data_IF_408086566905
#
_entry.id   IF_408086566905
#
_cell.length_a   1.000
_cell.length_b   1.000
_cell.length_c   1.000
_cell.angle_alpha   90.00
_cell.angle_beta   90.00
_cell.angle_gamma   90.00
#
_symmetry.space_group_name_H-M   'P 1'
#
loop_
_entity.id
_entity.type
_entity.pdbx_description
1 polymer ?
#
# COMPACT_ATOMS: atom_id res chain seq x y z
N UNK A 1 7.61 -6.47 17.75
CA UNK A 1 7.83 -7.86 17.32
C UNK A 1 8.55 -8.42 16.26
N UNK A 2 10.06 -8.90 16.25
CA UNK A 2 10.89 -9.05 15.31
C UNK A 2 11.34 -10.66 15.61
N UNK A 3 11.67 -10.95 16.60
CA UNK A 3 11.32 -12.62 16.83
C UNK A 3 10.68 -13.83 15.62
N UNK A 4 9.35 -13.30 15.66
CA UNK A 4 8.67 -14.18 14.89
C UNK A 4 8.90 -14.01 13.55
N UNK A 5 9.24 -12.77 12.79
CA UNK A 5 9.42 -12.70 11.37
C UNK A 5 10.78 -12.94 11.17
N UNK A 6 12.01 -13.27 11.88
CA UNK A 6 13.24 -13.68 11.93
C UNK A 6 12.96 -15.55 11.74
N UNK A 7 12.13 -15.95 12.67
CA UNK A 7 12.04 -17.23 13.01
C UNK A 7 11.32 -17.93 11.70
N UNK A 8 10.14 -17.16 11.06
CA UNK A 8 9.15 -17.73 10.00
C UNK A 8 10.53 -17.69 8.82
N UNK A 9 11.32 -16.98 8.68
CA UNK A 9 12.75 -16.50 7.62
C UNK A 9 13.72 -17.31 7.58
N UNK A 10 13.92 -18.46 8.86
CA UNK A 10 14.79 -19.20 9.38
C UNK A 10 14.58 -20.79 8.75
N UNK A 11 13.01 -20.62 9.26
CA UNK A 11 12.25 -21.95 8.41
C UNK A 11 11.64 -22.18 7.18
N UNK A 12 11.43 -20.96 6.59
CA UNK A 12 11.53 -21.10 5.30
C UNK A 12 12.67 -21.25 4.48
N UNK A 13 13.97 -21.21 5.07
CA UNK A 13 15.12 -21.75 4.73
C UNK A 13 15.57 -23.16 4.96
N UNK A 14 14.32 -24.00 5.48
CA UNK A 14 14.83 -25.14 5.73
C UNK A 14 13.49 -26.05 5.13
N UNK A 15 12.89 -25.55 4.22
CA UNK A 15 12.24 -25.62 3.45
C UNK A 15 12.96 -26.54 1.82
N UNK A 16 12.70 -27.30 1.49
CA UNK A 16 13.15 -28.52 0.75
C UNK A 16 12.25 -28.03 -1.03
N UNK A 17 12.96 -27.75 -2.02
CA UNK A 17 12.00 -28.12 -2.80
C UNK A 17 11.21 -29.18 -3.90
N UNK A 18 10.07 -29.41 -3.39
CA UNK A 18 9.47 -30.47 -4.18
C UNK A 18 8.77 -31.58 -2.86
N UNK A 19 9.29 -30.71 -1.61
CA UNK A 19 8.21 -32.07 -0.35
C UNK A 19 7.33 -31.25 -0.01
N UNK A 20 6.41 -30.98 -0.46
CA UNK A 20 4.91 -30.35 -0.22
C UNK A 20 4.26 -30.57 1.45
N UNK A 21 5.01 -31.54 2.04
CA UNK A 21 4.79 -31.81 3.52
C UNK A 21 5.87 -31.66 4.68
N UNK A 22 6.56 -30.61 4.11
CA UNK A 22 7.46 -30.13 5.72
C UNK A 22 6.87 -30.02 6.55
N UNK A 23 7.17 -30.25 7.79
CA UNK A 23 6.95 -29.92 9.02
C UNK A 23 7.11 -28.54 9.12
N UNK A 24 8.85 -28.16 8.53
CA UNK A 24 9.37 -26.34 8.60
C UNK A 24 7.64 -25.63 8.08
N UNK A 25 7.23 -26.01 6.46
CA UNK A 25 6.95 -25.37 5.86
C UNK A 25 5.30 -24.72 7.02
N UNK A 26 4.38 -25.74 7.80
CA UNK A 26 3.44 -25.55 8.41
C UNK A 26 4.12 -24.68 9.31
N UNK A 27 5.43 -25.11 10.47
CA UNK A 27 5.82 -23.88 11.56
C UNK A 27 5.57 -22.57 11.06
N UNK A 28 6.58 -22.09 9.31
CA UNK A 28 6.53 -21.02 9.20
C UNK A 28 5.11 -20.13 9.45
N UNK A 29 4.17 -20.77 8.79
CA UNK A 29 2.72 -20.36 8.47
C UNK A 29 2.19 -19.89 10.08
N UNK A 30 2.58 -21.10 11.04
CA UNK A 30 2.19 -20.75 12.15
C UNK A 30 3.03 -19.66 12.94
N UNK A 31 4.23 -19.41 12.68
CA UNK A 31 4.74 -18.69 12.97
C UNK A 31 4.54 -16.74 12.54
N UNK A 32 4.09 -16.84 11.22
CA UNK A 32 3.67 -15.69 10.42
C UNK A 32 2.45 -15.07 10.60
N UNK A 33 1.81 -16.11 10.90
CA UNK A 33 0.02 -16.09 11.47
C UNK A 33 0.07 -15.98 12.69
N UNK A 34 0.84 -15.97 13.57
CA UNK A 34 1.39 -15.36 15.40
C UNK A 34 1.52 -13.95 15.20
N UNK A 35 2.49 -13.64 14.06
CA UNK A 35 2.97 -12.83 13.93
C UNK A 35 2.27 -11.64 13.83
N UNK A 36 1.29 -11.90 13.09
CA UNK A 36 0.15 -10.94 12.89
C UNK A 36 -1.00 -10.61 13.62
N UNK A 37 -0.97 -12.16 14.53
CA UNK A 37 -1.62 -11.28 15.86
C UNK A 37 -1.52 -10.67 16.48
N UNK A 38 -0.23 -11.00 16.85
CA UNK A 38 0.54 -10.52 18.11
C UNK A 38 1.23 -8.56 17.56
N UNK A 39 1.28 -8.50 16.23
CA UNK A 39 1.31 -7.21 15.45
C UNK A 39 -0.14 -6.19 16.04
N UNK A 40 -1.15 -7.01 15.23
CA UNK A 40 -2.21 -6.40 15.08
C UNK A 40 -2.86 -5.97 16.59
N UNK A 41 -2.51 -7.07 17.66
CA UNK A 41 -3.09 -6.33 19.06
C UNK A 41 -2.34 -5.29 19.67
N UNK A 42 -1.14 -5.74 19.49
CA UNK A 42 0.12 -4.65 19.64
C UNK A 42 -0.55 -3.06 19.37
N UNK A 43 -0.83 -3.09 17.85
CA UNK A 43 -1.38 -2.10 17.40
C UNK A 43 -3.12 -1.47 18.37
N UNK A 44 -3.52 -2.41 18.62
CA UNK A 44 -5.30 -2.11 18.84
C UNK A 44 -4.89 -1.94 20.52
N UNK A 45 -3.82 -2.27 21.23
CA UNK A 45 -3.38 -1.55 22.59
C UNK A 45 -2.81 -0.45 22.43
N UNK A 46 -1.99 0.00 21.66
CA UNK A 46 -1.18 1.62 21.13
C UNK A 46 -2.76 2.34 21.22
N UNK A 47 -3.83 2.04 20.07
CA UNK A 47 -4.61 2.81 19.91
C UNK A 47 -5.75 3.23 21.14
N UNK A 48 -5.88 1.78 21.50
CA UNK A 48 -7.23 2.08 23.01
C UNK A 48 -5.85 2.96 24.06
N UNK A 49 -4.74 2.65 24.59
CA UNK A 49 -4.02 4.01 25.18
C UNK A 49 -3.95 4.88 24.94
N UNK A 50 -3.72 5.48 23.75
CA UNK A 50 -3.32 6.53 23.15
C UNK A 50 -5.43 7.64 23.60
N UNK A 51 -5.93 6.76 22.68
CA UNK A 51 -7.24 7.13 22.77
C UNK A 51 -7.69 7.43 24.11
N UNK A 52 -7.56 6.36 25.38
CA UNK A 52 -7.38 6.74 26.70
C UNK A 52 -7.07 8.02 27.63
N UNK A 53 -5.86 8.14 26.50
CA UNK A 53 -5.13 9.75 27.61
C UNK A 53 -5.60 10.40 26.52
N UNK A 54 -5.84 10.50 25.24
CA UNK A 54 -6.66 11.51 25.09
C UNK A 54 -8.02 12.19 25.03
N UNK A 55 -9.12 11.01 25.38
CA UNK A 55 -10.48 11.34 26.24
C UNK A 55 -10.06 11.68 27.82
N UNK A 56 -8.98 11.18 28.41
CA UNK A 56 -8.68 11.65 29.58
C UNK A 56 -8.33 13.56 30.20
N UNK A 57 -7.35 13.60 28.98
CA UNK A 57 -6.82 15.10 28.88
C UNK A 57 -7.11 15.64 27.43
N UNK A 58 -8.55 15.67 27.37
CA UNK A 58 -8.68 16.06 26.21
C UNK A 58 -9.09 17.58 26.20
N UNK A 59 -9.51 18.15 27.68
CA UNK A 59 -9.14 19.63 27.40
C UNK A 59 -8.30 20.45 27.76
N UNK A 60 -7.17 19.47 27.67
CA UNK A 60 -5.75 20.34 28.22
C UNK A 60 -5.09 20.26 26.70
N UNK A 61 -5.11 19.03 26.32
CA UNK A 61 -4.17 18.83 24.57
C UNK A 61 -5.47 19.55 23.35
N UNK A 62 -6.05 20.21 23.95
CA UNK A 62 -7.46 21.08 23.12
C UNK A 62 -6.94 22.01 22.85
N UNK A 63 -6.04 22.73 23.52
CA UNK A 63 -5.37 24.29 24.09
C UNK A 63 -4.23 24.34 23.32
N UNK A 64 -4.61 25.18 22.31
CA UNK A 64 -3.70 25.87 21.13
C UNK A 64 -2.43 25.98 21.64
N UNK A 65 -1.39 25.45 21.43
CA UNK A 65 -0.01 25.80 22.50
C UNK A 65 1.36 26.19 20.86
N UNK A 66 1.84 26.95 21.36
CA UNK A 66 2.96 27.51 20.45
C UNK A 66 3.82 26.85 19.71
N UNK A 67 4.57 25.94 20.20
CA UNK A 67 5.09 25.06 19.63
C UNK A 67 4.34 24.23 18.99
N UNK A 68 3.22 23.87 19.20
CA UNK A 68 2.22 23.12 17.63
C UNK A 68 1.38 24.05 16.75
N UNK A 69 2.09 24.99 16.80
CA UNK A 69 1.47 26.30 15.46
C UNK A 69 2.10 25.48 14.09
N UNK A 70 3.31 25.00 13.94
CA UNK A 70 3.81 24.80 12.68
C UNK A 70 2.75 23.26 12.44
N UNK A 71 2.80 22.47 13.35
CA UNK A 71 1.38 21.15 12.84
C UNK A 71 0.15 21.80 12.68
N UNK A 72 -0.05 22.60 13.75
CA UNK A 72 -1.53 22.89 13.06
C UNK A 72 -1.55 23.64 11.43
N UNK A 73 -0.86 24.16 11.27
CA UNK A 73 -0.91 25.58 9.70
C UNK A 73 -0.42 23.76 8.76
N UNK A 74 0.30 23.04 9.14
CA UNK A 74 0.96 21.95 8.19
C UNK A 74 -0.80 20.93 8.25
N UNK A 75 -1.10 20.65 9.03
CA UNK A 75 -2.52 19.89 9.31
C UNK A 75 -3.91 20.75 8.13
N UNK A 76 -3.85 21.74 8.31
CA UNK A 76 -4.51 22.95 7.88
C UNK A 76 -4.47 22.65 6.44
N UNK A 77 -3.31 22.91 6.38
CA UNK A 77 -2.77 22.42 4.18
C UNK A 77 -2.95 21.38 4.18
N UNK A 78 -2.82 20.22 4.70
CA UNK A 78 -3.05 18.73 4.72
C UNK A 78 -4.64 18.56 4.23
N UNK A 79 -5.45 18.85 5.28
CA UNK A 79 -6.43 19.22 5.04
C UNK A 79 -6.99 19.67 3.78
N UNK A 80 -6.65 20.65 3.62
CA UNK A 80 -7.18 21.93 2.36
C UNK A 80 -6.93 20.82 0.92
N UNK A 81 -5.11 20.21 1.28
CA UNK A 81 -5.19 19.57 0.31
C UNK A 81 -5.85 18.22 -0.06
N UNK A 82 -6.10 17.52 1.12
CA UNK A 82 -6.81 16.06 1.10
C UNK A 82 -8.67 16.42 -0.03
N UNK A 83 -9.08 17.45 0.97
CA UNK A 83 -10.55 17.91 0.49
C UNK A 83 -10.17 18.32 -1.40
N UNK A 84 -9.25 19.03 -1.99
CA UNK A 84 -8.97 19.24 -3.12
C UNK A 84 -8.72 17.70 -3.98
N UNK A 85 -7.86 16.83 -3.43
CA UNK A 85 -7.99 15.53 -3.66
C UNK A 85 -9.47 14.68 -3.89
N UNK A 86 -9.67 15.16 -3.05
CA UNK A 86 -11.24 14.30 -2.81
C UNK A 86 -12.33 14.57 -3.76
N UNK A 87 -12.13 15.83 -3.80
CA UNK A 87 -13.01 16.27 -5.21
C UNK A 87 -12.18 16.52 -6.58
N UNK A 88 -11.32 16.50 -6.92
CA UNK A 88 -10.22 15.89 -7.39
C UNK A 88 -10.79 14.61 -8.44
N UNK A 89 -10.68 13.73 -7.66
CA UNK A 89 -10.91 12.01 -7.68
C UNK A 89 -12.26 11.83 -7.68
N UNK A 90 -12.96 12.92 -7.55
CA UNK A 90 -14.29 12.10 -7.02
C UNK A 90 -15.03 11.85 -8.73
N UNK A 91 -15.67 10.47 -8.21
CA UNK A 91 -16.03 9.22 -10.16
C UNK A 91 -16.82 10.42 -10.41
N UNK A 92 -17.85 11.20 -10.31
CA UNK A 92 -19.00 12.13 -10.95
C UNK A 92 -18.18 13.04 -11.79
N UNK A 93 -16.48 13.60 -11.39
CA UNK A 93 -16.85 14.74 -11.95
C UNK A 93 -14.97 14.17 -12.80
N UNK A 94 -14.75 12.96 -12.75
CA UNK A 94 -13.84 12.25 -13.26
C UNK A 94 -14.09 11.99 -15.02
N UNK A 95 -13.12 12.48 -15.82
CA UNK A 95 -13.01 12.22 -17.48
C UNK A 95 -13.28 10.88 -17.60
N UNK A 96 -14.04 10.42 -18.27
CA UNK A 96 -14.39 9.20 -18.68
C UNK A 96 -13.06 8.28 -19.14
N UNK A 97 -11.75 9.22 -20.04
CA UNK A 97 -10.65 8.01 -20.48
C UNK A 97 -9.97 7.55 -19.07
N UNK A 98 -9.95 8.65 -17.83
CA UNK A 98 -9.26 8.65 -16.64
C UNK A 98 -10.14 7.35 -16.10
N UNK A 99 -11.30 7.34 -15.92
CA UNK A 99 -12.30 6.21 -15.31
C UNK A 99 -11.29 4.68 -16.21
N UNK A 100 -11.30 4.70 -17.34
CA UNK A 100 -11.16 3.38 -18.20
C UNK A 100 -9.88 3.37 -17.49
N UNK A 101 -8.77 4.06 -17.49
CA UNK A 101 -7.52 3.92 -17.39
C UNK A 101 -6.98 3.47 -16.19
N UNK A 102 -7.71 4.00 -14.84
CA UNK A 102 -7.91 3.31 -13.55
C UNK A 102 -8.47 2.07 -13.80
N UNK A 103 -9.81 1.85 -13.97
CA UNK A 103 -10.52 0.18 -13.88
C UNK A 103 -9.51 -0.74 -14.61
N UNK A 104 -8.99 0.20 -16.08
CA UNK A 104 -7.79 -0.77 -16.75
C UNK A 104 -6.55 -1.12 -16.23
N UNK A 105 -5.71 -0.21 -15.21
CA UNK A 105 -5.16 -0.64 -14.41
C UNK A 105 -5.36 -1.64 -13.14
N UNK A 106 -6.43 -0.88 -12.42
CA UNK A 106 -6.87 -1.97 -11.40
C UNK A 106 -7.35 -3.65 -11.97
N UNK A 107 -7.63 -3.60 -12.89
CA UNK A 107 -8.01 -4.67 -13.93
C UNK A 107 -6.83 -5.87 -13.99
N UNK A 108 -6.07 -4.98 -14.82
CA UNK A 108 -4.13 -5.32 -15.29
C UNK A 108 -3.61 -6.02 -14.06
N UNK A 109 -3.69 -5.20 -12.45
CA UNK A 109 -2.84 -5.19 -11.27
C UNK A 109 -3.11 -6.74 -10.74
N UNK A 110 -4.90 -6.64 -10.66
CA UNK A 110 -5.58 -8.03 -10.29
C UNK A 110 -5.64 -9.09 -11.09
N UNK A 111 -5.52 -8.81 -12.11
CA UNK A 111 -5.47 -10.01 -13.10
C UNK A 111 -3.71 -10.68 -13.30
N UNK A 112 -2.91 -9.91 -12.85
CA UNK A 112 -1.35 -10.57 -12.37
C UNK A 112 -1.40 -11.02 -11.50
N UNK A 113 -1.64 -10.54 -10.06
CA UNK A 113 -1.96 -10.94 -9.22
C UNK A 113 -2.57 -12.68 -9.26
N UNK A 114 -3.63 -12.46 -9.59
CA UNK A 114 -4.24 -14.01 -10.00
C UNK A 114 -3.62 -15.02 -10.53
N UNK A 115 -2.48 -14.11 -11.54
CA UNK A 115 -1.39 -14.91 -12.19
C UNK A 115 -0.81 -15.40 -11.70
N UNK A 116 -0.07 -15.07 -10.82
CA UNK A 116 1.24 -15.71 -9.79
C UNK A 116 0.42 -15.83 -8.74
N UNK A 117 -0.80 -15.61 -8.07
CA UNK A 117 -1.36 -16.36 -7.04
C UNK A 117 -1.59 -17.94 -7.60
N UNK A 118 -2.57 -18.48 -8.67
CA UNK A 118 -2.69 -20.10 -9.44
C UNK A 118 -2.48 -20.29 -10.17
N UNK A 119 -1.21 -19.59 -10.54
CA UNK A 119 -0.58 -20.09 -11.89
C UNK A 119 1.34 -20.11 -11.79
N UNK A 120 1.53 -19.99 -10.57
CA UNK A 120 2.64 -19.74 -9.99
C UNK A 120 3.64 -21.23 -10.81
N UNK A 121 3.25 -22.13 -10.85
CA UNK A 121 3.58 -23.37 -11.27
C UNK A 121 4.16 -23.09 -13.04
N UNK A 122 3.43 -22.44 -13.54
CA UNK A 122 3.26 -22.22 -15.48
C UNK A 122 4.41 -20.46 -15.30
N UNK A 123 4.11 -20.10 -14.38
CA UNK A 123 5.15 -18.48 -14.37
C UNK A 123 6.67 -19.27 -13.90
N UNK A 124 6.99 -19.90 -12.70
CA UNK A 124 8.28 -20.17 -12.66
C UNK A 124 8.80 -21.47 -11.82
N UNK A 125 9.97 -21.65 -12.11
CA UNK A 125 10.75 -22.93 -11.31
C UNK A 125 10.63 -22.75 -10.09
N UNK A 126 10.11 -24.27 -9.81
CA UNK A 126 10.03 -24.45 -8.74
C UNK A 126 11.11 -24.51 -7.72
N UNK A 127 12.37 -23.45 -7.61
CA UNK A 127 13.57 -23.51 -7.21
C UNK A 127 13.89 -22.87 -5.70
N UNK A 128 13.84 -23.91 -4.96
CA UNK A 128 14.27 -23.27 -3.26
C UNK A 128 15.13 -22.26 -3.53
N UNK A 129 15.05 -20.86 -2.06
CA UNK A 129 16.12 -19.94 -1.59
C UNK A 129 17.02 -20.84 -1.44
N UNK A 130 17.71 -21.97 -0.96
CA UNK A 130 18.58 -22.58 -0.85
C UNK A 130 19.10 -23.76 -1.82
N UNK A 131 18.44 -23.63 -2.81
CA UNK A 131 18.72 -25.00 -4.04
C UNK A 131 19.99 -24.41 -4.50
N UNK A 132 20.37 -24.96 -5.20
CA UNK A 132 22.11 -24.99 -6.03
C UNK A 132 21.32 -24.56 -7.64
N UNK A 133 21.83 -23.42 -7.59
CA UNK A 133 21.68 -22.76 -9.33
C UNK A 133 22.58 -23.81 -10.21
N UNK A 134 23.45 -24.44 -9.94
CA UNK A 134 23.84 -25.35 -10.48
C UNK A 134 23.62 -26.50 -11.29
N UNK A 135 22.35 -26.98 -10.62
CA UNK A 135 21.93 -27.98 -11.23
C UNK A 135 21.35 -28.25 -11.46
N UNK A 136 20.96 -29.07 -12.43
CA UNK A 136 20.26 -29.58 -13.93
C UNK A 136 18.98 -28.79 -13.61
N UNK A 137 17.79 -28.59 -14.28
CA UNK A 137 16.64 -28.33 -14.88
C UNK A 137 15.53 -29.52 -14.29
N UNK A 138 16.10 -30.62 -13.93
CA UNK A 138 15.13 -32.21 -14.07
C UNK A 138 15.19 -31.96 -12.39
N UNK A 139 16.64 -31.70 -11.23
CA UNK A 139 16.66 -31.45 -10.13
C UNK A 139 16.22 -30.51 -9.28
N UNK A 140 15.16 -29.55 -9.84
CA UNK A 140 14.50 -28.08 -9.11
C UNK A 140 15.76 -27.27 -9.34
N UNK A 141 16.58 -27.28 -10.35
CA UNK A 141 18.36 -26.64 -10.52
C UNK A 141 17.52 -25.41 -11.56
N UNK A 142 18.57 -24.75 -12.01
CA UNK A 142 18.62 -23.69 -12.81
C UNK A 142 19.34 -23.88 -14.11
N UNK A 143 19.96 -24.97 -14.21
CA UNK A 143 21.14 -25.19 -15.12
C UNK A 143 22.05 -23.84 -15.44
N UNK A 144 22.64 -23.61 -14.31
CA UNK A 144 24.09 -22.96 -14.77
C UNK A 144 23.33 -21.21 -15.05
N UNK A 145 22.14 -21.30 -14.96
CA UNK A 145 21.29 -19.49 -15.42
C UNK A 145 20.31 -19.07 -14.53
N UNK A 146 20.22 -17.87 -13.71
CA UNK A 146 19.33 -17.88 -12.95
C UNK A 146 18.22 -17.17 -13.81
N UNK A 147 18.43 -16.83 -14.65
CA UNK A 147 17.24 -16.75 -15.77
C UNK A 147 16.04 -17.26 -16.08
N UNK A 148 16.58 -18.86 -16.29
CA UNK A 148 15.83 -19.86 -16.08
C UNK A 148 14.63 -20.21 -15.28
N UNK A 149 14.33 -19.22 -14.07
CA UNK A 149 13.62 -19.56 -12.96
C UNK A 149 12.46 -18.88 -13.22
N UNK A 150 12.46 -18.23 -14.38
CA UNK A 150 11.33 -17.62 -15.37
C UNK A 150 10.85 -18.55 -15.98
N UNK A 151 9.56 -19.45 -16.31
CA UNK A 151 9.48 -20.55 -17.64
C UNK A 151 8.78 -19.27 -18.50
N UNK A 152 9.23 -19.55 -19.81
CA UNK A 152 8.61 -19.24 -20.97
C UNK A 152 7.43 -19.96 -21.79
N UNK A 153 6.64 -18.70 -21.86
CA UNK A 153 6.60 -17.83 -22.04
C UNK A 153 5.91 -16.91 -21.17
N UNK A 154 4.74 -18.07 -19.93
CA UNK A 154 4.25 -17.61 -19.52
C UNK A 154 4.80 -16.54 -18.02
N UNK A 155 5.62 -16.94 -17.76
CA UNK A 155 6.48 -15.80 -16.63
C UNK A 155 6.96 -14.84 -17.11
N UNK A 156 7.33 -14.82 -18.30
CA UNK A 156 7.85 -13.56 -19.44
C UNK A 156 6.70 -12.45 -19.43
N UNK A 157 5.13 -12.70 -19.63
CA UNK A 157 4.31 -12.29 -20.01
C UNK A 157 3.82 -11.59 -18.34
N UNK A 158 3.99 -12.74 -17.14
CA UNK A 158 3.49 -11.96 -16.18
C UNK A 158 4.21 -10.79 -15.54
N UNK A 159 5.46 -10.81 -15.46
CA UNK A 159 6.42 -9.71 -15.21
C UNK A 159 6.37 -9.02 -16.15
N UNK A 160 6.13 -8.93 -17.44
CA UNK A 160 5.92 -7.61 -18.48
C UNK A 160 4.59 -7.09 -17.99
N UNK A 161 3.50 -7.95 -17.33
CA UNK A 161 1.89 -7.70 -17.17
C UNK A 161 2.25 -6.60 -16.27
N UNK A 162 2.55 -7.25 -14.83
CA UNK A 162 3.25 -6.21 -13.61
C UNK A 162 4.03 -5.10 -13.86
N UNK A 163 4.96 -5.04 -14.35
CA UNK A 163 5.62 -4.02 -15.10
C UNK A 163 4.59 -3.04 -15.55
N UNK A 164 4.03 -3.21 -16.60
CA UNK A 164 3.37 -2.26 -17.06
C UNK A 164 2.46 -1.62 -16.60
N UNK A 165 1.34 -2.95 -15.55
CA UNK A 165 -0.01 -2.32 -14.82
C UNK A 165 1.12 -1.33 -13.13
N UNK A 166 2.29 -1.64 -13.20
CA UNK A 166 2.80 -0.75 -12.11
C UNK A 166 3.69 0.52 -12.84
N UNK A 167 4.22 0.83 -14.06
CA UNK A 167 3.97 1.93 -14.79
C UNK A 167 2.63 2.74 -14.69
N UNK A 168 1.71 2.22 -15.11
CA UNK A 168 0.62 2.78 -15.42
C UNK A 168 -0.44 3.27 -14.38
N UNK A 169 0.00 2.79 -13.12
CA UNK A 169 -0.58 2.72 -11.75
C UNK A 169 0.05 4.01 -11.52
N UNK A 170 1.70 4.20 -11.54
CA UNK A 170 1.99 5.55 -11.15
C UNK A 170 2.24 6.75 -12.44
N UNK A 171 1.56 6.76 -13.53
CA UNK A 171 1.05 7.54 -14.63
C UNK A 171 -0.03 8.11 -13.37
N UNK A 172 -1.30 7.23 -13.36
CA UNK A 172 -2.16 7.84 -12.85
C UNK A 172 -2.21 8.51 -11.30
N UNK A 173 -1.29 7.90 -10.49
CA UNK A 173 -0.91 8.16 -8.84
C UNK A 173 -0.31 9.59 -9.46
N UNK A 174 0.61 10.28 -10.14
CA UNK A 174 1.16 11.75 -10.78
C UNK A 174 -0.04 12.68 -11.64
N UNK A 175 -1.09 11.92 -12.47
CA UNK A 175 -1.92 12.40 -13.45
C UNK A 175 -2.84 13.14 -11.58
N UNK A 176 -3.53 12.01 -11.29
CA UNK A 176 -4.12 12.52 -10.48
C UNK A 176 -3.91 13.56 -9.35
N UNK A 177 -2.29 13.40 -9.00
CA UNK A 177 -1.42 14.32 -8.07
C UNK A 177 -1.82 15.91 -8.45
N UNK A 178 -1.11 16.21 -9.94
CA UNK A 178 -1.64 16.84 -10.65
C UNK A 178 -2.71 17.67 -10.56
N UNK A 179 -3.78 16.69 -10.94
CA UNK A 179 -5.03 17.29 -10.81
C UNK A 179 -5.24 17.75 -9.79
N UNK A 180 -5.31 16.83 -8.45
CA UNK A 180 -5.40 17.76 -7.12
C UNK A 180 -4.78 18.92 -6.57
N UNK A 181 -3.58 19.14 -7.27
CA UNK A 181 -2.47 20.39 -7.19
C UNK A 181 -2.99 21.74 -8.09
N UNK A 182 -3.80 21.27 -8.90
CA UNK A 182 -4.78 22.03 -9.59
C UNK A 182 -5.70 22.89 -9.09
N UNK A 183 -6.80 21.89 -9.19
CA UNK A 183 -7.39 22.19 -7.86
C UNK A 183 -7.41 22.76 -6.61
N UNK A 184 -6.40 22.41 -5.76
CA UNK A 184 -6.08 23.26 -4.68
C UNK A 184 -5.77 24.75 -5.02
N UNK A 185 -5.17 25.09 -6.17
CA UNK A 185 -4.57 26.17 -6.30
C UNK A 185 -5.74 26.83 -7.02
N UNK A 186 -7.10 26.69 -7.92
CA UNK A 186 -8.48 27.27 -8.06
C UNK A 186 -8.71 27.62 -6.63
N UNK A 187 -8.77 26.73 -6.01
CA UNK A 187 -9.67 26.84 -4.35
C UNK A 187 -8.69 28.32 -3.84
N UNK A 188 -7.78 27.90 -3.76
CA UNK A 188 -6.71 29.33 -3.03
C UNK A 188 -7.01 30.56 -3.62
N UNK A 189 -7.04 31.00 -4.73
CA UNK A 189 -7.71 31.57 -6.08
C UNK A 189 -9.39 32.75 -5.46
N UNK A 190 -10.37 31.71 -5.54
CA UNK A 190 -11.49 31.96 -4.81
C UNK A 190 -11.26 31.85 -3.83
N UNK A 191 -10.51 32.03 -2.66
CA UNK A 191 -10.99 32.00 -1.17
C UNK A 191 -9.83 33.79 -0.76
N UNK A 192 -9.11 33.58 -2.18
CA UNK A 192 -7.84 34.75 -1.99
C UNK A 192 -8.74 36.06 -2.56
N UNK A 193 -9.72 35.58 -3.62
CA UNK A 193 -10.31 36.72 -4.28
C UNK A 193 -11.26 37.32 -3.14
N UNK A 194 -12.39 36.42 -3.18
CA UNK A 194 -13.50 36.91 -2.04
C UNK A 194 -12.65 37.48 -0.30
N UNK A 195 -12.29 38.86 -0.44
CA UNK A 195 -12.35 39.74 0.32
C UNK A 195 -13.01 39.11 1.77
N UNK A 196 -12.79 38.88 2.61
CA UNK A 196 -13.64 37.95 3.67
C UNK A 196 -14.20 39.79 3.89
N UNK A 197 -15.07 39.70 3.58
CA UNK A 197 -16.26 40.44 4.46
C UNK A 197 -16.54 39.67 5.95
N UNK A 198 -16.34 39.83 7.01
CA UNK A 198 -16.46 39.59 8.13
C UNK A 198 -18.09 39.58 8.18
N UNK A 199 -18.18 38.41 7.82
CA UNK A 199 -19.99 37.67 8.30
C UNK A 199 -19.86 37.51 9.71
N UNK A 200 -20.60 38.78 10.42
CA UNK A 200 -20.89 38.54 11.78
C UNK A 200 -21.23 37.45 12.53
N UNK A 201 -19.88 36.66 12.73
CA UNK A 201 -20.57 35.87 13.36
C UNK A 201 -21.44 36.06 14.64
N UNK A 202 -22.16 36.68 14.75
CA UNK A 202 -23.28 37.19 16.14
C UNK A 202 -24.56 37.72 15.47
N UNK A 203 -25.58 36.14 15.34
CA UNK A 203 -26.79 36.46 15.22
C UNK A 203 -26.96 35.80 16.72
N UNK A 204 -27.74 36.26 17.57
CA UNK A 204 -27.93 35.74 18.67
C UNK A 204 -29.84 34.76 18.78
N UNK A 205 -29.47 33.39 19.04
CA UNK A 205 -30.37 32.89 19.04
C UNK A 205 -31.29 33.15 20.00
N UNK A 206 -32.65 33.58 19.52
CA UNK A 206 -33.88 34.03 19.97
C UNK A 206 -34.83 32.43 20.27
#
# INVERSE_FOLDING_TARGET
ALAPCVLAGAFLMKVEAGVESSIWSVLSSVCMTAMVVIQSSSMFMAVYLATGVVDKHYDELAKPREEHRQVEELTKREEAYNQAYKQATDWGKLHIFRKILLLSTTAMMLLQGFMFAFFDELCFENFAVNGKISAPLDENGLGNNAWNIVKSPFGYFGIGLFFAASVLHFVIVKDLQCLAKREHASMLQTTGGEKVTPQILGAPLS
#
